data_IF_257893473520
#
_entry.id   IF_257893473520
#
_cell.length_a   1.000
_cell.length_b   1.000
_cell.length_c   1.000
_cell.angle_alpha   90.00
_cell.angle_beta   90.00
_cell.angle_gamma   90.00
#
_symmetry.space_group_name_H-M   'P 1'
#
loop_
_entity.id
_entity.type
_entity.pdbx_description
1 polymer ?
#
# COMPACT_ATOMS: atom_id res chain seq x y z
N UNK A 1 8.72 -5.65 23.39
CA UNK A 1 9.54 -5.75 22.13
C UNK A 1 8.75 -5.64 20.80
N UNK A 2 9.30 -4.56 19.87
CA UNK A 2 8.48 -4.06 18.89
C UNK A 2 8.84 -5.15 17.82
N UNK A 3 7.70 -5.79 17.41
CA UNK A 3 8.23 -6.97 16.67
C UNK A 3 7.51 -6.97 15.05
N UNK A 4 7.24 -5.55 14.68
CA UNK A 4 7.12 -5.12 13.05
C UNK A 4 8.24 -4.01 13.11
N UNK A 5 9.30 -4.33 11.64
CA UNK A 5 10.30 -3.79 11.27
C UNK A 5 10.03 -3.71 9.73
N UNK A 6 10.72 -2.32 9.49
CA UNK A 6 10.61 -2.36 7.70
C UNK A 6 11.79 -1.40 7.06
N UNK A 7 12.24 -1.59 6.37
CA UNK A 7 13.59 -0.60 5.81
C UNK A 7 13.08 0.03 5.04
N UNK A 8 13.61 1.12 5.03
CA UNK A 8 12.84 2.96 4.03
C UNK A 8 14.17 2.85 3.14
N UNK A 9 13.21 3.10 1.78
CA UNK A 9 14.23 3.48 0.76
C UNK A 9 14.02 5.31 0.74
N UNK A 10 15.19 5.54 0.23
CA UNK A 10 15.53 6.83 -0.02
C UNK A 10 14.88 7.52 -0.54
N UNK A 11 13.91 7.03 -1.47
CA UNK A 11 12.17 7.41 -1.71
C UNK A 11 11.44 7.54 -1.01
N UNK A 12 11.49 7.00 -0.20
CA UNK A 12 10.26 7.12 1.44
C UNK A 12 11.11 8.33 2.33
N UNK A 13 12.08 8.77 2.38
CA UNK A 13 12.66 9.34 3.59
C UNK A 13 12.45 11.31 2.43
N UNK A 14 12.51 11.06 0.96
CA UNK A 14 12.39 12.47 -0.09
C UNK A 14 10.89 12.97 0.17
N UNK A 15 9.50 11.69 0.06
CA UNK A 15 8.62 11.82 0.38
C UNK A 15 8.37 12.31 1.68
N UNK A 16 8.70 11.82 3.14
CA UNK A 16 8.49 12.34 4.17
C UNK A 16 9.15 13.76 4.69
N UNK A 17 9.71 14.71 3.57
CA UNK A 17 10.28 15.74 3.76
C UNK A 17 9.67 16.42 2.88
N UNK A 18 9.53 16.23 1.55
CA UNK A 18 7.99 17.01 0.91
C UNK A 18 6.87 16.77 0.84
N UNK A 19 6.03 15.81 1.36
CA UNK A 19 5.12 15.01 1.84
C UNK A 19 4.30 15.35 3.03
N UNK A 20 3.40 14.65 3.06
CA UNK A 20 2.64 14.62 4.65
C UNK A 20 2.28 13.53 5.23
N UNK A 21 1.49 12.74 3.98
CA UNK A 21 1.09 11.28 4.59
C UNK A 21 2.84 10.21 5.44
N UNK A 22 3.71 10.30 4.18
CA UNK A 22 4.74 9.37 5.05
C UNK A 22 5.78 9.60 6.58
N UNK A 23 5.56 11.13 6.55
CA UNK A 23 5.99 11.62 7.93
C UNK A 23 4.84 11.26 8.91
N UNK A 24 2.99 11.85 8.94
CA UNK A 24 2.11 11.45 9.38
C UNK A 24 2.27 9.60 10.35
N UNK A 25 2.47 8.64 8.71
CA UNK A 25 2.68 7.46 9.07
C UNK A 25 4.04 7.05 10.48
N UNK A 26 5.04 7.43 10.04
CA UNK A 26 6.45 6.81 10.79
C UNK A 26 5.84 7.56 11.93
N UNK A 27 5.50 8.91 12.10
CA UNK A 27 4.92 9.45 13.46
C UNK A 27 3.68 8.99 14.22
N UNK A 28 3.10 8.19 13.46
CA UNK A 28 2.13 7.64 14.33
C UNK A 28 2.43 6.55 14.60
N UNK A 29 3.23 5.85 13.81
CA UNK A 29 3.38 4.54 13.98
C UNK A 29 4.56 4.19 14.56
N UNK A 30 5.87 4.92 14.85
CA UNK A 30 6.84 4.77 15.65
C UNK A 30 7.11 4.26 16.73
N UNK A 31 5.83 4.12 17.66
CA UNK A 31 5.98 3.04 19.04
C UNK A 31 5.82 1.70 18.70
N UNK A 32 4.69 1.39 17.19
CA UNK A 32 4.61 -0.12 17.14
C UNK A 32 5.36 -0.60 16.10
N UNK A 33 6.17 0.06 15.29
CA UNK A 33 6.89 -0.54 14.23
C UNK A 33 8.56 0.56 14.33
N UNK A 34 9.64 -0.19 14.58
CA UNK A 34 10.80 0.09 14.10
C UNK A 34 11.28 0.17 12.44
N UNK A 35 11.34 1.89 12.50
CA UNK A 35 11.65 2.09 10.99
C UNK A 35 12.86 2.10 10.90
N UNK A 36 13.58 1.15 10.06
CA UNK A 36 15.50 1.14 9.67
C UNK A 36 15.37 2.21 8.17
N UNK A 37 16.71 2.58 8.10
CA UNK A 37 17.17 3.43 6.86
C UNK A 37 18.73 3.06 6.83
N UNK A 38 19.43 2.76 6.19
CA UNK A 38 20.87 2.63 5.56
C UNK A 38 21.42 4.06 5.49
N UNK A 39 22.48 4.02 6.00
CA UNK A 39 23.29 5.68 6.09
C UNK A 39 23.13 6.20 5.17
N UNK A 40 23.68 5.33 3.58
CA UNK A 40 23.50 5.52 2.39
C UNK A 40 22.66 6.33 1.85
N UNK A 41 21.54 6.00 2.50
CA UNK A 41 20.04 6.18 2.06
C UNK A 41 19.84 7.25 2.71
N UNK A 42 20.37 7.80 3.60
CA UNK A 42 19.89 9.60 4.12
C UNK A 42 20.86 9.99 3.09
N UNK A 43 22.09 9.76 2.93
CA UNK A 43 22.88 10.71 1.80
C UNK A 43 22.59 10.85 0.71
N UNK A 44 22.14 9.65 -0.18
CA UNK A 44 21.06 9.84 -1.25
C UNK A 44 19.90 10.43 -0.96
N UNK A 45 18.90 10.53 -0.58
CA UNK A 45 18.06 11.53 0.30
C UNK A 45 17.95 12.94 0.37
N UNK A 46 19.17 13.17 0.84
CA UNK A 46 19.92 14.82 0.78
C UNK A 46 19.94 15.15 -0.76
N UNK A 47 20.81 14.11 -1.38
CA UNK A 47 20.86 14.84 -3.02
C UNK A 47 20.34 14.95 -3.50
N UNK A 48 19.22 14.34 -3.65
CA UNK A 48 18.07 14.00 -4.10
C UNK A 48 17.13 15.51 -3.92
N UNK A 49 17.10 15.94 -2.50
CA UNK A 49 16.29 16.87 -2.24
C UNK A 49 16.94 17.96 -2.68
N UNK A 50 18.09 18.30 -2.35
CA UNK A 50 18.79 19.52 -2.85
C UNK A 50 19.04 20.01 -4.69
N UNK A 51 18.72 18.37 -5.47
CA UNK A 51 18.51 19.50 -7.01
C UNK A 51 16.60 19.44 -7.03
N UNK A 52 16.15 18.54 -6.44
CA UNK A 52 14.41 19.01 -6.44
C UNK A 52 14.48 20.22 -5.85
N UNK A 53 14.92 20.57 -4.85
CA UNK A 53 14.58 22.07 -4.14
C UNK A 53 15.13 22.84 -5.07
N UNK A 54 16.02 23.18 -5.80
CA UNK A 54 16.60 24.22 -6.71
C UNK A 54 15.71 23.87 -7.60
N UNK A 55 15.11 23.09 -8.15
CA UNK A 55 14.00 23.17 -9.23
C UNK A 55 13.03 23.60 -9.01
N UNK A 56 12.31 23.50 -7.68
CA UNK A 56 11.08 24.12 -7.40
C UNK A 56 11.02 25.34 -6.55
N UNK A 57 12.50 25.81 -6.41
CA UNK A 57 12.31 27.21 -5.37
C UNK A 57 11.70 26.83 -3.79
N UNK A 58 12.45 25.51 -3.64
CA UNK A 58 12.36 25.41 -2.20
C UNK A 58 13.76 25.66 -1.43
N UNK A 59 13.69 26.56 -0.39
CA UNK A 59 14.94 26.61 1.12
C UNK A 59 15.65 25.21 0.64
N UNK A 60 17.25 25.09 0.41
CA UNK A 60 17.84 24.13 0.87
C UNK A 60 17.89 23.79 2.35
N UNK A 61 17.93 24.87 3.24
CA UNK A 61 17.95 24.62 4.49
C UNK A 61 16.71 23.91 4.94
N UNK A 62 15.69 24.60 4.67
CA UNK A 62 14.26 23.87 5.32
C UNK A 62 14.25 22.82 4.69
N UNK A 63 14.75 21.95 3.88
CA UNK A 63 14.59 20.65 3.26
C UNK A 63 15.45 19.66 4.35
N UNK A 64 17.01 20.24 4.13
CA UNK A 64 18.02 19.18 4.82
C UNK A 64 17.19 19.54 6.88
N UNK A 65 17.06 20.70 6.83
CA UNK A 65 16.17 20.33 8.18
C UNK A 65 15.51 19.82 8.89
N UNK A 66 14.40 19.86 7.50
CA UNK A 66 12.92 18.82 7.79
C UNK A 66 13.81 17.25 7.17
N UNK A 67 14.67 16.50 6.48
CA UNK A 67 15.28 15.65 6.55
C UNK A 67 16.02 15.08 7.98
N UNK A 68 16.78 16.27 8.87
CA UNK A 68 17.53 15.86 9.95
C UNK A 68 16.41 15.37 11.36
N UNK A 69 15.28 16.05 11.18
CA UNK A 69 14.31 15.70 11.87
C UNK A 69 13.70 14.34 12.08
N UNK A 70 14.00 13.64 10.89
CA UNK A 70 13.44 12.35 10.70
C UNK A 70 13.90 11.33 11.54
N UNK A 71 15.86 11.76 11.48
CA UNK A 71 16.59 11.01 12.28
C UNK A 71 16.29 10.20 13.89
N UNK A 72 15.84 11.44 14.22
CA UNK A 72 14.92 10.68 15.96
C UNK A 72 13.90 9.82 15.64
N UNK A 73 13.11 9.58 14.10
CA UNK A 73 11.99 8.78 14.65
C UNK A 73 12.53 7.21 13.76
N UNK A 74 13.54 7.27 13.32
CA UNK A 74 13.93 6.14 12.30
C UNK A 74 15.73 5.09 12.98
N UNK A 75 15.87 4.09 12.67
CA UNK A 75 16.81 3.72 13.69
C UNK A 75 18.06 3.66 12.20
N UNK A 76 19.17 3.97 12.53
CA UNK A 76 20.30 3.27 11.18
C UNK A 76 21.03 2.62 10.69
N UNK A 77 21.04 2.03 10.02
CA UNK A 77 21.59 0.38 9.47
C UNK A 77 22.96 1.22 9.17
N UNK A 78 24.28 0.57 9.74
CA UNK A 78 25.63 0.99 9.07
C UNK A 78 26.12 0.47 8.03
N UNK A 79 26.99 0.92 7.43
CA UNK A 79 27.50 0.09 6.28
C UNK A 79 27.76 -1.17 6.95
N UNK A 80 28.85 -1.13 7.61
CA UNK A 80 29.64 -2.49 8.64
C UNK A 80 28.17 -3.66 8.84
N UNK A 81 27.22 -3.42 8.78
CA UNK A 81 26.12 -4.11 8.80
C UNK A 81 25.69 -5.06 7.84
N UNK A 82 25.86 -3.99 6.27
CA UNK A 82 25.42 -4.58 5.19
C UNK A 82 26.43 -4.83 3.93
N UNK A 83 27.61 -4.04 4.44
CA UNK A 83 29.06 -4.68 3.19
C UNK A 83 28.97 -6.01 3.01
N UNK A 84 28.86 -6.93 4.22
CA UNK A 84 29.03 -8.15 4.07
C UNK A 84 27.77 -8.63 3.33
N UNK A 85 26.80 -8.13 3.33
CA UNK A 85 25.50 -8.52 2.24
C UNK A 85 25.38 -8.32 1.06
N UNK A 86 26.46 -7.60 0.56
CA UNK A 86 26.58 -6.58 -0.96
C UNK A 86 26.14 -7.39 -2.19
N UNK A 87 26.99 -8.50 -2.31
CA UNK A 87 27.02 -9.24 -3.16
C UNK A 87 25.89 -10.21 -3.44
N UNK A 88 25.11 -10.50 -2.56
CA UNK A 88 23.61 -11.13 -2.45
C UNK A 88 22.84 -10.30 -2.75
N UNK A 89 22.57 -8.69 -2.16
CA UNK A 89 21.72 -7.74 -2.88
C UNK A 89 22.02 -7.53 -3.99
N UNK A 90 23.21 -7.01 -4.51
CA UNK A 90 23.40 -7.02 -5.65
C UNK A 90 22.97 -7.95 -6.39
N UNK A 91 23.60 -9.31 -6.58
CA UNK A 91 22.61 -10.18 -7.14
C UNK A 91 20.73 -10.55 -7.36
N UNK A 92 20.21 -9.91 -6.35
CA UNK A 92 18.61 -10.17 -6.08
C UNK A 92 18.23 -8.75 -6.94
N UNK A 93 19.24 -7.62 -6.68
CA UNK A 93 18.62 -6.36 -7.82
C UNK A 93 18.93 -6.92 -9.32
N UNK A 94 20.20 -7.91 -9.88
CA UNK A 94 20.31 -8.26 -11.11
C UNK A 94 20.34 -6.82 -12.19
N UNK A 95 19.41 -6.39 -12.71
CA UNK A 95 19.52 -5.65 -13.93
C UNK A 95 19.13 -4.21 -13.79
N UNK A 96 17.84 -4.11 -12.64
CA UNK A 96 17.56 -2.77 -11.81
C UNK A 96 18.67 -1.83 -11.20
N UNK A 97 18.21 -0.66 -10.82
CA UNK A 97 20.17 0.26 -10.43
C UNK A 97 20.43 -0.44 -8.66
N UNK A 98 22.03 -0.34 -9.42
CA UNK A 98 22.58 -0.97 -8.51
C UNK A 98 23.09 0.05 -7.62
N UNK A 99 22.39 1.01 -7.68
CA UNK A 99 22.54 2.00 -6.09
C UNK A 99 21.66 1.59 -5.17
N UNK A 100 20.65 0.56 -5.28
CA UNK A 100 19.68 0.37 -4.32
C UNK A 100 20.41 -0.88 -3.71
N UNK A 101 21.14 -1.45 -3.84
CA UNK A 101 21.69 -2.23 -3.05
C UNK A 101 21.94 -2.17 -1.20
N UNK A 102 22.04 -1.08 -0.51
CA UNK A 102 22.19 -0.60 0.73
C UNK A 102 20.92 -0.94 1.49
N UNK A 103 19.70 -0.69 0.69
CA UNK A 103 18.22 -1.28 1.02
C UNK A 103 17.99 -2.80 0.86
N UNK A 104 18.43 -3.11 -0.41
CA UNK A 104 18.06 -4.61 0.02
C UNK A 104 19.01 -5.25 1.02
N UNK A 105 20.41 -4.96 0.98
CA UNK A 105 21.40 -5.38 2.04
C UNK A 105 20.77 -5.19 3.69
N UNK A 106 20.21 -4.09 3.96
CA UNK A 106 19.48 -3.48 4.93
C UNK A 106 18.22 -4.66 5.52
N UNK A 107 17.69 -4.78 4.23
CA UNK A 107 16.12 -5.78 4.62
C UNK A 107 16.42 -7.20 4.99
N UNK A 108 17.59 -7.91 4.24
CA UNK A 108 18.31 -9.33 4.29
C UNK A 108 19.00 -9.41 5.91
N UNK A 109 19.75 -7.98 6.55
CA UNK A 109 20.36 -8.11 7.56
C UNK A 109 19.32 -8.15 8.82
N UNK A 110 18.30 -7.32 8.55
CA UNK A 110 17.23 -7.53 9.70
C UNK A 110 16.22 -8.45 9.13
N UNK A 111 16.37 -9.05 7.65
CA UNK A 111 15.10 -10.14 7.76
C UNK A 111 13.40 -9.18 7.92
N UNK A 112 13.66 -8.37 7.40
CA UNK A 112 12.15 -7.24 7.21
C UNK A 112 11.93 -6.99 5.95
N UNK A 113 10.92 -6.56 5.61
CA UNK A 113 10.33 -5.86 4.15
C UNK A 113 11.37 -4.66 4.05
N UNK A 114 11.03 -4.14 2.88
CA UNK A 114 11.30 -2.90 2.49
C UNK A 114 9.96 -1.74 2.42
N UNK A 115 9.57 -0.67 2.70
CA UNK A 115 9.34 0.67 2.20
C UNK A 115 9.58 1.09 1.13
N UNK A 116 9.68 1.44 -0.27
CA UNK A 116 9.31 2.43 -1.52
C UNK A 116 8.89 2.22 -2.11
N UNK A 117 8.59 3.17 -2.90
CA UNK A 117 7.38 3.91 -4.10
C UNK A 117 8.29 2.89 -5.58
N UNK A 118 9.54 2.77 -5.18
CA UNK A 118 10.39 2.28 -6.31
C UNK A 118 9.65 1.05 -6.99
N UNK A 119 9.60 0.84 -8.31
CA UNK A 119 9.52 -0.43 -8.80
C UNK A 119 10.44 -0.96 -9.15
N UNK A 120 11.88 -0.90 -8.86
CA UNK A 120 12.91 -1.44 -9.41
C UNK A 120 13.22 -2.63 -8.21
N UNK A 121 12.74 -2.38 -6.93
CA UNK A 121 12.83 -3.42 -5.70
C UNK A 121 11.70 -4.44 -5.74
N UNK A 122 11.33 -4.21 -6.95
CA UNK A 122 10.18 -5.32 -7.27
C UNK A 122 10.58 -6.51 -7.95
N UNK A 123 10.77 -7.66 -7.36
CA UNK A 123 11.63 -8.59 -7.86
C UNK A 123 12.75 -9.30 -7.32
N UNK A 124 13.23 -8.37 -6.33
CA UNK A 124 14.29 -8.47 -6.01
C UNK A 124 14.73 -9.43 -4.54
N UNK A 125 13.67 -10.02 -4.96
CA UNK A 125 13.31 -11.32 -3.68
C UNK A 125 13.32 -10.98 -2.33
N UNK A 126 13.27 -9.60 -2.04
CA UNK A 126 12.54 -8.81 -1.03
C UNK A 126 11.13 -8.38 -0.65
N UNK A 127 10.52 -8.72 0.38
CA UNK A 127 8.96 -8.04 0.35
C UNK A 127 8.68 -6.70 0.21
N UNK A 128 8.24 -6.14 -0.24
CA UNK A 128 8.23 -4.57 -1.00
C UNK A 128 6.96 -3.67 0.08
N UNK A 129 6.66 -2.82 0.39
CA UNK A 129 5.42 -1.98 0.62
C UNK A 129 5.71 -1.00 -0.02
N UNK A 130 4.55 -0.35 -0.42
CA UNK A 130 4.38 1.47 -1.06
C UNK A 130 3.33 1.74 0.28
N UNK A 131 3.21 3.11 -0.15
CA UNK A 131 1.88 3.75 0.73
C UNK A 131 1.24 4.24 0.09
N UNK A 132 1.03 3.58 -1.63
CA UNK A 132 -0.02 3.93 -2.40
C UNK A 132 -0.45 1.95 -2.92
N UNK A 133 -0.28 0.94 -2.35
CA UNK A 133 -0.74 -0.31 -2.91
C UNK A 133 -2.12 -0.88 -2.10
N UNK A 134 -2.34 0.16 -0.53
CA UNK A 134 -3.09 -0.20 -0.26
C UNK A 134 -3.81 1.03 0.47
N UNK A 135 -5.42 1.05 -0.88
CA UNK A 135 -6.16 2.30 0.22
C UNK A 135 -7.16 1.57 1.01
N UNK A 136 -7.83 2.59 2.21
CA UNK A 136 -8.47 2.03 3.36
C UNK A 136 -9.73 3.08 3.35
N UNK A 137 -10.54 2.81 4.04
CA UNK A 137 -11.69 3.54 4.40
C UNK A 137 -12.21 4.10 3.45
N UNK A 138 -13.14 3.13 2.22
CA UNK A 138 -13.97 3.85 1.73
C UNK A 138 -14.91 4.31 2.10
N UNK A 139 -15.71 5.32 1.18
CA UNK A 139 -16.89 5.97 1.08
C UNK A 139 -17.71 5.00 1.28
N UNK A 140 -19.25 5.40 2.39
CA UNK A 140 -20.42 4.60 2.58
C UNK A 140 -20.95 3.97 0.95
N UNK A 141 -21.19 5.08 0.63
CA UNK A 141 -22.31 5.47 -0.71
C UNK A 141 -21.79 4.48 -1.90
N UNK A 142 -20.10 4.10 -1.98
CA UNK A 142 -19.47 3.67 -3.27
C UNK A 142 -19.56 2.13 -2.70
N UNK A 143 -19.65 1.69 -1.24
CA UNK A 143 -19.53 0.17 -0.46
C UNK A 143 -20.93 -0.23 0.36
N UNK A 144 -21.83 -0.70 -1.06
CA UNK A 144 -23.25 -0.79 -0.04
C UNK A 144 -23.20 -2.38 0.17
N UNK A 145 -22.20 -3.30 0.51
CA UNK A 145 -22.25 -4.47 1.07
C UNK A 145 -21.42 -4.68 2.48
N UNK A 146 -20.80 -3.17 2.88
CA UNK A 146 -19.17 -3.16 3.92
C UNK A 146 -19.91 -2.47 5.16
N UNK A 147 -19.81 -2.90 5.85
CA UNK A 147 -19.59 -2.72 7.74
C UNK A 147 -19.31 -1.14 7.58
N UNK A 148 -19.73 -0.44 8.29
CA UNK A 148 -19.40 0.88 8.65
C UNK A 148 -18.36 0.82 9.26
N UNK A 149 -17.27 1.84 9.46
CA UNK A 149 -16.26 1.71 10.19
C UNK A 149 -16.62 2.38 11.44
N UNK A 150 -15.91 1.28 12.39
CA UNK A 150 -15.84 1.34 14.08
C UNK A 150 -15.92 2.31 14.73
N UNK A 151 -15.06 3.37 14.06
CA UNK A 151 -14.16 4.59 14.82
C UNK A 151 -14.64 5.94 13.54
N UNK A 152 -15.09 6.06 12.87
CA UNK A 152 -14.91 6.71 11.34
C UNK A 152 -16.02 6.84 10.85
N UNK A 153 -17.06 8.30 10.96
CA UNK A 153 -18.39 8.14 10.11
C UNK A 153 -17.96 8.93 8.91
N UNK A 154 -19.19 8.12 8.07
CA UNK A 154 -19.12 8.59 6.58
C UNK A 154 -18.23 7.70 6.11
N UNK A 155 -17.12 6.74 6.60
CA UNK A 155 -16.42 5.24 5.31
C UNK A 155 -16.79 4.28 5.94
N UNK A 156 -16.38 2.78 5.41
CA UNK A 156 -16.29 1.75 5.63
C UNK A 156 -15.03 0.76 6.56
N UNK A 157 -15.23 -0.55 6.59
CA UNK A 157 -14.05 -0.83 6.75
C UNK A 157 -13.68 -2.15 5.64
N UNK A 158 -13.05 -1.33 4.83
CA UNK A 158 -12.75 -1.82 3.71
C UNK A 158 -11.14 -1.76 3.15
N UNK A 159 -10.32 -2.46 2.59
CA UNK A 159 -9.30 -1.84 1.50
C UNK A 159 -9.49 -2.35 0.25
N UNK A 160 -8.69 -1.47 -0.42
CA UNK A 160 -8.48 -2.60 -2.15
C UNK A 160 -6.81 -2.15 -2.27
N UNK A 161 -6.05 -3.61 -2.21
CA UNK A 161 -4.81 -3.65 -3.27
C UNK A 161 -4.53 -3.45 -4.16
N UNK A 162 -3.95 -2.62 -4.76
CA UNK A 162 -3.33 -1.89 -6.05
C UNK A 162 -2.00 -2.37 -6.37
N UNK A 163 -1.55 -3.00 -7.22
CA UNK A 163 -0.40 -3.70 -7.53
C UNK A 163 -0.88 -2.90 -9.54
N UNK A 164 0.21 -2.30 -9.74
CA UNK A 164 0.83 -1.85 -11.48
C UNK A 164 -0.03 -0.92 -11.83
N UNK A 165 -0.91 -0.22 -11.04
CA UNK A 165 -1.98 0.70 -11.28
C UNK A 165 -3.19 0.32 -11.43
N UNK A 166 -3.34 -0.81 -11.29
CA UNK A 166 -4.77 -1.65 -11.07
C UNK A 166 -5.21 -2.39 -9.82
N UNK A 167 -6.25 -2.11 -9.32
CA UNK A 167 -6.94 -2.95 -7.76
C UNK A 167 -6.27 -4.59 -8.29
N UNK A 168 -5.80 -5.40 -7.65
CA UNK A 168 -5.70 -6.78 -7.84
C UNK A 168 -6.35 -7.87 -6.51
N UNK A 169 -7.07 -6.83 -5.84
CA UNK A 169 -7.70 -7.26 -4.52
C UNK A 169 -8.80 -6.67 -3.63
N UNK A 170 -9.54 -6.91 -3.13
CA UNK A 170 -10.10 -6.04 -2.19
C UNK A 170 -10.69 -6.87 -0.91
N UNK A 171 -10.61 -6.46 0.18
CA UNK A 171 -11.07 -7.19 1.33
C UNK A 171 -11.96 -6.16 2.37
N UNK A 172 -12.68 -6.98 3.27
CA UNK A 172 -13.78 -5.64 4.26
C UNK A 172 -14.21 -6.75 4.81
N UNK A 173 -15.02 -6.12 6.22
CA UNK A 173 -16.12 -6.15 6.90
C UNK A 173 -17.44 -6.43 6.50
N UNK A 174 -17.84 -7.87 6.52
CA UNK A 174 -19.52 -7.88 5.86
C UNK A 174 -20.27 -6.96 6.56
N UNK A 175 -20.95 -6.24 5.97
CA UNK A 175 -22.65 -5.91 6.53
C UNK A 175 -23.39 -6.92 6.79
N UNK A 176 -23.37 -7.36 7.96
CA UNK A 176 -24.06 -8.31 9.31
C UNK A 176 -25.22 -8.07 9.03
N UNK A 177 -25.85 -6.52 9.38
CA UNK A 177 -27.12 -6.22 9.57
C UNK A 177 -28.12 -6.71 8.95
N UNK A 178 -29.17 -6.91 8.35
CA UNK A 178 -30.12 -6.80 7.77
C UNK A 178 -31.08 -5.96 7.60
N UNK A 179 -31.38 -5.05 8.25
CA UNK A 179 -31.84 -3.65 8.54
C UNK A 179 -31.20 -2.88 7.73
N UNK A 180 -30.26 -2.34 7.85
CA UNK A 180 -29.12 -1.08 7.30
C UNK A 180 -28.84 -1.97 6.10
N UNK A 181 -28.80 -3.41 5.82
CA UNK A 181 -28.27 -3.78 4.83
C UNK A 181 -29.39 -3.49 3.63
N UNK A 182 -30.91 -3.79 4.22
CA UNK A 182 -32.06 -3.35 3.18
C UNK A 182 -32.19 -1.91 3.12
N UNK A 183 -32.03 -1.09 4.17
CA UNK A 183 -31.79 0.37 3.57
C UNK A 183 -31.12 0.76 2.18
N UNK A 184 -29.41 0.19 2.37
CA UNK A 184 -28.67 0.25 1.41
C UNK A 184 -29.04 0.03 -0.01
N UNK A 185 -29.81 -1.41 -0.21
CA UNK A 185 -30.52 -1.65 -1.32
C UNK A 185 -31.61 -0.97 -1.66
N UNK A 186 -32.40 -0.06 -1.03
CA UNK A 186 -33.42 0.78 -1.14
C UNK A 186 -32.63 1.70 -1.77
N UNK A 187 -31.96 2.39 -1.51
CA UNK A 187 -30.57 3.59 -2.06
C UNK A 187 -30.26 3.30 -3.16
N UNK A 188 -29.43 2.06 -3.13
CA UNK A 188 -29.59 1.34 -4.63
C UNK A 188 -29.86 1.40 -5.64
N UNK A 189 -31.10 1.03 -5.06
CA UNK A 189 -32.51 0.63 -6.19
C UNK A 189 -33.42 1.78 -6.81
N UNK A 190 -32.94 3.09 -6.16
CA UNK A 190 -33.40 4.64 -6.62
C UNK A 190 -32.75 4.93 -7.23
N UNK A 191 -31.18 4.52 -7.09
CA UNK A 191 -30.28 4.93 -8.34
C UNK A 191 -30.29 4.51 -9.59
N UNK A 192 -30.45 2.93 -9.56
CA UNK A 192 -31.07 2.09 -10.54
C UNK A 192 -32.29 3.42 -11.34
N UNK A 193 -33.22 3.65 -10.87
CA UNK A 193 -34.27 4.42 -11.12
C UNK A 193 -33.78 5.56 -12.17
N UNK A 194 -32.58 5.96 -11.51
CA UNK A 194 -32.01 7.47 -11.80
C UNK A 194 -31.22 7.51 -13.58
N UNK A 195 -30.73 5.72 -13.51
CA UNK A 195 -30.32 5.48 -14.67
C UNK A 195 -28.90 5.05 -14.80
N UNK A 196 -28.06 4.85 -12.87
CA UNK A 196 -27.33 3.48 -13.01
C UNK A 196 -27.19 2.39 -13.23
N UNK A 197 -26.85 2.02 -14.20
CA UNK A 197 -27.24 0.47 -14.74
C UNK A 197 -26.29 -0.58 -13.66
N UNK A 198 -25.09 0.02 -13.07
CA UNK A 198 -24.34 -1.30 -12.20
C UNK A 198 -24.52 -0.82 -10.97
N UNK A 199 -26.03 -0.25 -10.43
CA UNK A 199 -26.78 -0.05 -9.01
C UNK A 199 -27.49 -1.51 -8.95
N UNK A 200 -27.18 -2.24 -7.67
CA UNK A 200 -27.59 -2.96 -6.96
C UNK A 200 -29.34 -2.99 -6.94
N UNK A 201 -29.42 -4.10 -7.26
CA UNK A 201 -31.20 -4.84 -7.31
C UNK A 201 -31.49 -4.91 -5.01
N UNK A 202 -32.60 -5.10 -5.03
CA UNK A 202 -33.06 -5.56 -3.66
C UNK A 202 -33.22 -7.00 -4.13
N UNK A 203 -32.28 -7.76 -3.59
CA UNK A 203 -32.31 -9.52 -3.12
C UNK A 203 -32.63 -9.59 -1.71
N UNK A 204 -34.32 -10.37 -2.00
CA UNK A 204 -34.87 -10.76 -0.38
C UNK A 204 -34.80 -11.77 -0.07
N UNK A 205 -34.04 -12.69 -1.09
CA UNK A 205 -33.43 -14.06 -0.38
C UNK A 205 -32.12 -14.09 0.08
N UNK A 206 -31.30 -13.03 -0.23
CA UNK A 206 -29.97 -12.41 0.60
C UNK A 206 -30.60 -12.00 1.65
N UNK A 207 -31.29 -10.82 1.78
CA UNK A 207 -32.12 -10.05 3.09
C UNK A 207 -32.44 -11.37 4.33
N UNK A 208 -33.28 -12.23 3.85
CA UNK A 208 -33.68 -13.11 4.47
C UNK A 208 -32.64 -14.12 4.93
N UNK A 209 -31.40 -14.36 4.63
CA UNK A 209 -30.29 -15.21 4.75
C UNK A 209 -29.82 -14.21 5.94
N UNK A 210 -29.41 -13.00 5.92
CA UNK A 210 -29.04 -12.50 7.10
C UNK A 210 -29.99 -12.41 8.11
N UNK A 211 -31.20 -12.33 8.18
CA UNK A 211 -32.00 -12.38 9.07
C UNK A 211 -32.03 -13.57 9.92
N UNK A 212 -31.44 -14.64 9.21
CA UNK A 212 -30.53 -15.80 10.04
C UNK A 212 -29.55 -15.81 11.36
N UNK A 213 -28.95 -14.57 11.25
CA UNK A 213 -28.16 -14.10 12.16
C UNK A 213 -26.65 -14.35 11.46
N UNK A 214 -26.46 -14.16 10.57
CA UNK A 214 -24.58 -13.98 9.95
C UNK A 214 -24.28 -13.78 10.98
N UNK A 215 -22.54 -14.01 11.52
CA UNK A 215 -22.05 -13.77 12.05
C UNK A 215 -20.63 -12.93 11.45
N UNK A 216 -20.28 -12.19 12.49
CA UNK A 216 -18.92 -11.32 12.17
C UNK A 216 -17.96 -11.73 11.33
N UNK A 217 -18.21 -11.60 10.13
CA UNK A 217 -17.52 -12.08 9.03
C UNK A 217 -16.28 -10.99 8.06
N UNK A 218 -15.42 -11.44 7.54
CA UNK A 218 -14.64 -10.46 6.01
C UNK A 218 -14.66 -11.25 5.22
N UNK A 219 -14.98 -10.81 4.54
CA UNK A 219 -14.81 -11.25 2.85
C UNK A 219 -13.73 -10.50 1.82
N UNK A 220 -13.23 -11.38 1.05
CA UNK A 220 -12.22 -11.01 0.48
C UNK A 220 -12.00 -11.05 -1.08
N UNK A 221 -11.93 -10.51 -1.65
CA UNK A 221 -11.18 -11.12 -3.32
C UNK A 221 -10.74 -10.16 -4.50
N UNK A 222 -9.80 -11.56 -4.65
CA UNK A 222 -8.77 -11.54 -5.39
C UNK A 222 -9.15 -11.88 -7.15
N UNK A 223 -8.51 -10.76 -8.46
CA UNK A 223 -8.12 -11.40 -9.52
C UNK A 223 -7.45 -12.16 -9.82
N UNK A 224 -7.69 -13.42 -10.17
CA UNK A 224 -6.35 -14.35 -10.40
C UNK A 224 -6.12 -13.91 -11.69
N UNK A 225 -6.58 -13.59 -13.19
CA UNK A 225 -6.13 -13.21 -14.19
C UNK A 225 -5.36 -11.66 -13.81
N UNK A 226 -5.35 -10.64 -13.23
CA UNK A 226 -4.71 -9.94 -12.12
C UNK A 226 -3.53 -9.91 -12.11
N UNK A 227 -3.18 -11.43 -11.15
CA UNK A 227 -2.52 -11.80 -10.07
C UNK A 227 -1.21 -12.24 -10.93
N UNK A 228 -2.02 -13.14 -11.89
CA UNK A 228 -0.87 -13.57 -13.51
C UNK A 228 -0.29 -12.22 -14.01
N UNK A 229 -1.66 -11.47 -14.59
CA UNK A 229 -0.57 -10.44 -15.29
C UNK A 229 0.80 -9.51 -14.46
N UNK A 230 0.28 -9.42 -13.09
CA UNK A 230 1.59 -8.72 -12.07
C UNK A 230 2.28 -9.71 -11.36
N UNK A 231 2.70 -11.12 -11.59
CA UNK A 231 3.89 -12.02 -11.67
C UNK A 231 4.28 -12.40 -12.91
N UNK A 232 3.78 -12.49 -13.87
CA UNK A 232 4.27 -12.49 -15.30
C UNK A 232 5.22 -11.48 -16.05
N UNK A 233 4.27 -10.13 -15.53
CA UNK A 233 4.80 -9.25 -16.38
C UNK A 233 3.75 -8.26 -17.84
N UNK A 234 2.62 -9.89 -18.11
CA UNK A 234 2.11 -9.82 -19.45
C UNK A 234 0.60 -9.11 -19.46
N UNK A 235 -0.16 -8.90 -20.63
CA UNK A 235 -1.06 -8.60 -20.72
C UNK A 235 -2.50 -10.05 -20.44
N UNK A 236 -3.08 -9.02 -20.04
CA UNK A 236 -4.45 -10.03 -19.78
C UNK A 236 -5.02 -11.12 -20.69
N UNK A 237 -4.36 -11.09 -21.91
CA UNK A 237 -4.99 -11.91 -23.18
C UNK A 237 -3.58 -13.00 -23.31
N UNK A 238 -3.02 -12.19 -23.17
CA UNK A 238 -1.78 -13.33 -22.83
C UNK A 238 -1.68 -14.81 -21.34
N UNK A 239 -2.38 -14.21 -20.26
CA UNK A 239 -2.33 -15.11 -19.15
C UNK A 239 -3.42 -15.48 -19.40
N UNK A 240 -4.55 -15.27 -20.31
CA UNK A 240 -5.59 -16.23 -20.80
C UNK A 240 -5.76 -16.79 -21.83
N UNK A 241 -5.55 -18.83 -21.82
CA UNK A 241 -5.77 -19.85 -22.68
C UNK A 241 -6.17 -19.46 -24.28
N UNK A 242 -7.52 -19.25 -24.04
CA UNK A 242 -8.02 -19.13 -24.70
C UNK A 242 -9.42 -17.30 -24.88
N UNK A 243 -8.65 -16.10 -24.87
CA UNK A 243 -9.36 -14.76 -24.19
C UNK A 243 -10.19 -14.61 -25.31
N UNK A 244 -11.18 -13.75 -24.80
CA UNK A 244 -12.15 -13.04 -25.88
C UNK A 244 -11.55 -12.39 -27.01
N UNK A 245 -11.59 -12.69 -28.61
CA UNK A 245 -11.22 -12.19 -29.54
C UNK A 245 -12.80 -11.41 -30.29
N UNK A 246 -12.59 -9.94 -30.83
CA UNK A 246 -13.72 -9.58 -31.55
C UNK A 246 -13.46 -10.36 -32.85
#
# INVERSE_FOLDING_TARGET
MISRRIVLDANILIRAVLGKRVRELIEQYGAEVAFFVPELAFEEAERHLLVIGAKRGHDPKALLDSLDSLRPLVETVTEEAIVPLRSAALARIGSRDPMDWPVVAASLALSCPVWTEDHDFFGAGVATWTSANVEMDFPVETSPLTRHHREVTGVVEKWDLYVRGFELATGYSELIDPVVQRERFVQQAAEAARGDDEAMRIDEEFLRALEHAMPPSGGMGMGMDRLLMALTGLGIRETILFPLVK
#
